data_IF_776820974331
#
_entry.id   IF_776820974331
#
_cell.length_a   1.000
_cell.length_b   1.000
_cell.length_c   1.000
_cell.angle_alpha   90.00
_cell.angle_beta   90.00
_cell.angle_gamma   90.00
#
_symmetry.space_group_name_H-M   'P 1'
#
loop_
_entity.id
_entity.type
_entity.pdbx_description
1 polymer ?
#
# COMPACT_ATOMS: atom_id res chain seq x y z
N UNK A 1 18.06 3.94 -13.51
CA UNK A 1 18.00 3.93 -12.05
C UNK A 1 17.09 4.88 -11.51
N UNK A 2 17.03 6.82 -12.38
CA UNK A 2 16.21 7.39 -12.37
C UNK A 2 15.14 7.06 -12.40
N UNK A 3 14.44 6.17 -12.84
CA UNK A 3 12.95 6.46 -13.07
C UNK A 3 12.65 6.12 -11.84
N UNK A 4 12.74 5.23 -10.88
CA UNK A 4 11.91 4.64 -9.78
C UNK A 4 12.09 5.89 -9.20
N UNK A 5 13.26 6.56 -9.09
CA UNK A 5 13.58 8.04 -8.05
C UNK A 5 12.51 8.96 -8.70
N UNK A 6 12.66 9.15 -9.66
CA UNK A 6 11.58 10.31 -10.24
C UNK A 6 10.30 9.79 -10.37
N UNK A 7 10.18 8.60 -9.96
CA UNK A 7 8.50 7.69 -9.99
C UNK A 7 7.76 8.43 -8.78
N UNK A 8 8.88 8.06 -7.65
CA UNK A 8 8.92 8.43 -6.09
C UNK A 8 8.78 10.00 -5.90
N UNK A 9 9.28 10.30 -6.41
CA UNK A 9 9.21 12.02 -6.42
C UNK A 9 7.87 12.43 -6.89
N UNK A 10 7.67 12.16 -8.09
CA UNK A 10 6.35 12.58 -8.82
C UNK A 10 5.34 11.93 -8.20
N UNK A 11 5.11 10.97 -7.37
CA UNK A 11 4.01 10.31 -6.33
C UNK A 11 3.48 10.56 -5.23
N UNK A 12 4.71 11.74 -4.85
CA UNK A 12 4.76 12.33 -3.49
C UNK A 12 5.08 11.28 -2.24
N UNK A 13 5.31 10.24 -3.04
CA UNK A 13 5.65 9.23 -1.53
C UNK A 13 7.06 9.07 -1.13
N UNK A 14 6.79 8.79 0.02
CA UNK A 14 7.83 8.69 0.73
C UNK A 14 8.69 7.75 1.55
N UNK A 15 9.69 7.28 1.88
CA UNK A 15 10.07 6.27 2.59
C UNK A 15 9.93 6.14 4.04
N UNK A 16 8.78 5.07 4.75
CA UNK A 16 8.42 5.14 5.84
C UNK A 16 9.40 5.03 6.97
N UNK A 17 10.75 4.41 6.50
CA UNK A 17 11.80 4.39 7.22
C UNK A 17 11.46 3.00 8.14
N UNK A 18 12.47 2.23 8.93
CA UNK A 18 12.54 0.94 9.67
C UNK A 18 13.19 0.99 10.29
N UNK A 19 12.91 -0.09 11.75
CA UNK A 19 13.84 -0.70 12.77
C UNK A 19 14.26 -1.59 12.32
N UNK A 20 15.73 -2.24 12.69
CA UNK A 20 16.28 -3.71 12.68
C UNK A 20 16.76 -2.95 11.44
N UNK A 21 17.99 -4.43 11.35
CA UNK A 21 18.78 -4.07 10.34
C UNK A 21 18.79 -3.43 8.97
N UNK A 22 19.58 -2.96 8.51
CA UNK A 22 19.49 -1.64 7.45
C UNK A 22 19.44 -2.53 6.06
N UNK A 23 19.51 -3.31 5.97
CA UNK A 23 19.89 -4.56 5.03
C UNK A 23 18.10 -5.62 4.99
N UNK A 24 17.88 -5.50 3.72
CA UNK A 24 16.77 -6.75 3.26
C UNK A 24 17.24 -7.30 2.73
N UNK A 25 18.48 -7.26 2.08
CA UNK A 25 18.69 -8.71 1.38
C UNK A 25 20.26 -8.66 2.16
N UNK A 26 20.13 -10.26 2.16
CA UNK A 26 21.51 -10.92 3.05
C UNK A 26 22.52 -11.23 1.69
N UNK A 27 22.87 -11.97 1.01
CA UNK A 27 23.88 -12.15 -0.12
C UNK A 27 24.12 -10.54 -0.98
N UNK A 28 23.75 -9.77 -0.79
CA UNK A 28 24.19 -8.30 -1.60
C UNK A 28 24.55 -7.41 -0.45
N UNK A 29 23.91 -7.40 1.32
CA UNK A 29 23.48 -6.48 1.87
C UNK A 29 22.92 -4.92 1.41
N UNK A 30 22.40 -5.05 0.52
CA UNK A 30 21.45 -4.16 0.15
C UNK A 30 19.69 -4.30 0.86
N UNK A 31 19.45 -3.10 0.96
CA UNK A 31 18.08 -2.85 0.58
C UNK A 31 16.83 -2.36 -0.15
N UNK A 32 16.32 -3.40 -0.97
CA UNK A 32 15.24 -3.28 -1.82
C UNK A 32 14.08 -3.24 -1.63
N UNK A 33 13.55 -4.02 -0.36
CA UNK A 33 12.44 -3.71 -0.03
C UNK A 33 12.19 -2.37 1.14
N UNK A 34 11.07 -1.71 0.59
CA UNK A 34 10.99 -0.23 1.17
C UNK A 34 9.53 0.06 1.40
N UNK A 35 8.99 0.56 2.29
CA UNK A 35 7.48 0.92 2.37
C UNK A 35 7.46 2.07 2.27
N UNK A 36 6.84 2.35 1.13
CA UNK A 36 6.61 4.17 0.45
C UNK A 36 4.97 4.45 0.67
N UNK A 37 4.70 5.33 1.76
CA UNK A 37 3.71 6.11 2.09
C UNK A 37 3.18 7.66 1.47
N UNK A 38 2.13 7.69 1.04
CA UNK A 38 1.82 9.20 0.73
C UNK A 38 1.79 10.11 2.10
N UNK A 39 1.53 11.14 2.29
CA UNK A 39 1.50 12.00 3.34
C UNK A 39 0.13 11.85 3.99
N UNK A 40 -0.86 12.03 3.45
CA UNK A 40 -2.19 11.70 3.57
C UNK A 40 -2.32 10.27 4.15
N UNK A 41 -1.24 8.74 3.89
CA UNK A 41 -0.82 7.85 4.83
C UNK A 41 -0.73 7.95 5.92
N UNK A 42 0.57 8.68 6.53
CA UNK A 42 0.83 9.29 7.74
C UNK A 42 0.04 10.09 8.55
N UNK A 43 -0.38 10.89 7.87
CA UNK A 43 -1.72 11.24 8.77
C UNK A 43 -2.95 10.78 9.40
N UNK A 44 -3.16 10.05 8.52
CA UNK A 44 -4.03 8.52 9.63
C UNK A 44 -3.38 7.70 10.00
N UNK A 45 -2.39 7.36 9.89
CA UNK A 45 -1.50 6.05 10.78
C UNK A 45 0.31 6.72 11.18
N UNK A 46 -0.13 7.98 12.13
CA UNK A 46 0.77 8.50 12.50
C UNK A 46 1.72 8.09 13.59
N UNK A 47 1.38 6.78 13.76
CA UNK A 47 2.37 5.47 14.45
C UNK A 47 2.34 4.37 13.49
N UNK A 48 2.59 4.76 12.10
CA UNK A 48 3.31 4.00 11.50
C UNK A 48 4.86 3.41 11.79
N UNK A 49 4.28 1.87 12.01
CA UNK A 49 5.57 1.49 12.18
C UNK A 49 6.17 0.02 11.30
N UNK A 50 7.62 0.22 10.47
CA UNK A 50 8.04 -0.94 9.80
C UNK A 50 9.30 -1.55 10.97
N UNK A 51 9.45 -2.83 10.90
CA UNK A 51 10.28 -3.97 11.33
C UNK A 51 11.10 -4.73 10.54
N UNK A 52 12.48 -4.40 10.21
CA UNK A 52 12.70 -6.07 9.68
C UNK A 52 12.73 -6.89 10.52
N UNK A 53 12.21 -8.17 9.84
CA UNK A 53 12.33 -9.48 10.60
C UNK A 53 13.36 -10.21 10.10
N UNK A 54 14.36 -11.15 11.02
CA UNK A 54 15.38 -11.87 10.71
C UNK A 54 13.92 -13.41 10.33
N UNK A 55 14.37 -13.98 9.37
CA UNK A 55 13.91 -15.31 8.74
C UNK A 55 15.12 -16.03 8.40
N UNK A 56 15.27 -17.25 9.12
CA UNK A 56 15.91 -17.92 9.30
C UNK A 56 16.77 -18.53 8.21
N UNK A 57 15.54 -18.89 7.21
CA UNK A 57 15.53 -19.75 6.11
C UNK A 57 15.45 -19.12 4.81
N UNK A 58 15.39 -17.29 4.90
CA UNK A 58 15.54 -16.56 3.77
C UNK A 58 16.65 -15.67 3.77
N UNK A 59 17.96 -15.50 2.68
CA UNK A 59 17.98 -14.70 2.35
C UNK A 59 17.31 -12.58 1.82
N UNK A 60 16.11 -12.94 1.89
CA UNK A 60 15.04 -11.84 2.64
C UNK A 60 14.62 -11.35 3.86
N UNK A 61 14.88 -10.27 4.31
CA UNK A 61 14.02 -10.06 5.63
C UNK A 61 12.79 -9.81 5.26
N UNK A 62 11.84 -10.43 6.10
CA UNK A 62 10.78 -9.59 5.91
C UNK A 62 10.19 -8.73 6.50
N UNK A 63 9.46 -7.76 6.31
CA UNK A 63 9.28 -6.61 6.61
C UNK A 63 7.73 -7.05 7.42
N UNK A 64 7.85 -6.38 8.55
CA UNK A 64 6.52 -5.86 9.90
C UNK A 64 5.85 -4.51 9.64
N UNK A 65 4.68 -4.42 8.44
CA UNK A 65 4.31 -3.20 8.83
C UNK A 65 3.15 -2.85 9.91
N UNK A 66 3.51 -2.55 11.08
CA UNK A 66 2.08 -1.96 11.85
C UNK A 66 1.62 -0.76 11.53
N UNK A 67 0.48 -0.40 11.12
CA UNK A 67 -0.51 0.65 10.78
C UNK A 67 -1.53 0.76 11.94
N UNK A 68 -1.43 1.95 12.98
CA UNK A 68 -2.47 2.06 14.34
C UNK A 68 -3.29 3.61 13.74
N UNK A 69 -4.45 3.62 13.17
CA UNK A 69 -5.32 4.85 12.99
C UNK A 69 -5.71 5.10 14.33
N UNK A 70 -5.90 6.60 14.52
CA UNK A 70 -6.56 7.17 15.77
C UNK A 70 -8.24 7.53 15.03
N UNK A 71 -8.70 6.66 14.33
CA UNK A 71 -10.02 6.87 13.98
C UNK A 71 -10.34 5.41 15.28
N UNK A 72 -11.38 5.86 16.55
CA UNK A 72 -12.40 4.82 17.06
C UNK A 72 -13.33 3.93 16.05
N UNK A 73 -12.72 2.83 15.80
CA UNK A 73 -13.60 1.63 14.88
C UNK A 73 -14.60 0.96 15.42
N UNK A 74 -16.12 1.62 15.61
CA UNK A 74 -17.18 0.73 16.04
C UNK A 74 -16.52 -0.79 14.99
N UNK A 75 -16.37 -1.41 15.73
CA UNK A 75 -15.92 -3.14 15.79
C UNK A 75 -17.21 -3.43 14.92
N UNK A 76 -17.34 -3.49 13.71
CA UNK A 76 -18.38 -4.83 13.02
C UNK A 76 -17.39 -5.79 12.81
N UNK A 77 -17.72 -6.89 13.15
CA UNK A 77 -16.63 -8.29 12.95
C UNK A 77 -16.63 -8.71 11.49
N UNK A 78 -15.97 -9.07 10.49
CA UNK A 78 -16.15 -10.06 9.39
C UNK A 78 -14.92 -11.39 9.80
N UNK A 79 -15.33 -12.39 9.73
CA UNK A 79 -14.67 -13.44 10.05
C UNK A 79 -14.57 -13.75 8.63
N UNK A 80 -13.43 -14.59 8.41
CA UNK A 80 -12.81 -15.17 7.36
C UNK A 80 -11.85 -16.85 7.80
N UNK A 81 -12.20 -17.64 7.52
CA UNK A 81 -11.96 -19.02 7.96
C UNK A 81 -10.78 -19.65 6.96
N UNK A 82 -9.85 -20.24 7.20
CA UNK A 82 -8.90 -21.00 6.53
C UNK A 82 -8.52 -21.57 7.20
N UNK A 83 -9.05 -23.04 6.59
CA UNK A 83 -8.58 -25.09 6.99
C UNK A 83 -7.23 -24.80 6.74
N UNK A 84 -6.01 -25.08 7.90
CA UNK A 84 -4.81 -25.82 7.33
C UNK A 84 -3.68 -24.94 8.02
N UNK A 85 -3.21 -25.63 8.99
CA UNK A 85 -1.93 -25.96 9.65
C UNK A 85 -0.97 -24.92 9.81
N UNK A 86 -0.57 -24.30 11.12
CA UNK A 86 0.11 -23.83 11.84
C UNK A 86 1.68 -23.06 10.55
N UNK A 87 1.00 -21.92 10.78
CA UNK A 87 2.49 -20.66 11.06
C UNK A 87 1.40 -19.05 10.94
N UNK A 88 0.85 -18.96 12.36
CA UNK A 88 0.00 -17.70 12.39
C UNK A 88 0.68 -16.31 11.77
N UNK A 89 0.14 -15.60 11.01
CA UNK A 89 0.73 -14.47 10.92
C UNK A 89 1.38 -14.26 9.51
N UNK A 90 0.53 -14.21 8.39
CA UNK A 90 1.15 -13.84 7.22
C UNK A 90 -0.26 -13.29 6.67
N UNK A 91 0.38 -11.94 6.26
CA UNK A 91 -0.34 -10.52 5.67
C UNK A 91 -1.81 -10.77 5.45
N UNK A 92 -2.78 -9.14 5.93
CA UNK A 92 -3.21 -8.64 4.49
C UNK A 92 -3.75 -7.51 5.15
N UNK A 93 -3.49 -6.23 4.80
CA UNK A 93 -3.85 -4.68 5.20
C UNK A 93 -3.41 -3.83 3.94
N UNK A 94 -3.74 -4.16 2.77
CA UNK A 94 -4.01 -2.61 2.42
C UNK A 94 -5.34 -1.63 3.45
N UNK A 95 -5.05 -0.91 4.03
CA UNK A 95 -6.09 -0.29 4.67
C UNK A 95 -6.18 1.22 3.69
N UNK A 96 -7.20 1.12 3.08
CA UNK A 96 -7.10 2.73 2.30
C UNK A 96 -8.30 3.39 3.36
N UNK A 97 -7.69 4.78 4.02
CA UNK A 97 -9.01 5.35 4.61
C UNK A 97 -9.37 5.68 3.50
N UNK A 98 -11.00 5.69 3.65
CA UNK A 98 -11.65 6.95 3.16
C UNK A 98 -12.96 6.64 4.04
N UNK A 99 -13.63 7.83 3.59
CA UNK A 99 -15.55 7.75 4.18
C UNK A 99 -16.02 6.45 4.77
N UNK A 100 -16.43 6.30 6.14
CA UNK A 100 -17.19 5.55 6.56
C UNK A 100 -18.59 4.87 5.28
N UNK A 101 -19.06 5.73 4.73
CA UNK A 101 -19.79 5.25 3.12
C UNK A 101 -19.49 5.36 2.49
N UNK A 102 -20.13 3.75 1.57
CA UNK A 102 -19.40 2.42 0.82
C UNK A 102 -20.23 3.94 -0.63
N UNK A 103 -21.08 4.59 -0.48
CA UNK A 103 -21.31 5.49 -1.61
C UNK A 103 -20.53 6.20 -1.86
N UNK A 104 -20.06 7.17 -1.23
CA UNK A 104 -18.84 7.88 -1.14
C UNK A 104 -18.00 7.70 -1.65
N UNK A 105 -17.41 6.34 -1.07
CA UNK A 105 -16.28 5.43 -2.59
C UNK A 105 -16.32 5.27 -3.99
N UNK A 106 -17.80 4.88 -3.83
CA UNK A 106 -17.98 4.21 -5.30
C UNK A 106 -18.29 5.14 -6.56
N UNK A 107 -18.82 6.82 -5.74
CA UNK A 107 -18.43 7.88 -6.48
C UNK A 107 -17.29 8.55 -6.80
N UNK A 108 -16.71 8.39 -5.78
CA UNK A 108 -15.02 9.01 -5.70
C UNK A 108 -14.34 8.28 -6.71
N UNK A 109 -14.26 6.68 -6.86
CA UNK A 109 -13.68 6.03 -7.27
C UNK A 109 -14.13 6.25 -8.93
N UNK A 110 -15.23 6.14 -9.07
CA UNK A 110 -15.96 6.63 -10.33
C UNK A 110 -15.34 8.02 -11.16
N UNK A 111 -14.97 8.81 -10.71
CA UNK A 111 -15.16 9.62 -10.52
C UNK A 111 -13.11 9.85 -10.69
N UNK A 112 -12.47 9.38 -10.20
CA UNK A 112 -10.64 8.73 -10.17
C UNK A 112 -10.52 8.28 -11.64
N UNK A 113 -11.49 7.27 -11.79
CA UNK A 113 -11.50 6.48 -13.50
C UNK A 113 -11.55 7.36 -14.57
N UNK A 114 -12.42 8.60 -14.37
CA UNK A 114 -13.10 9.06 -15.22
C UNK A 114 -11.99 10.02 -15.91
N UNK A 115 -10.97 10.75 -14.61
CA UNK A 115 -10.24 11.51 -14.45
C UNK A 115 -8.60 11.25 -15.20
N UNK A 116 -8.59 9.59 -14.66
CA UNK A 116 -7.68 9.02 -15.13
C UNK A 116 -7.31 8.13 -16.72
N UNK A 117 -8.89 8.27 -17.22
CA UNK A 117 -8.79 8.07 -18.33
C UNK A 117 -8.90 9.18 -19.81
N UNK A 118 -9.61 10.49 -19.40
CA UNK A 118 -9.39 11.45 -19.77
C UNK A 118 -7.88 11.91 -19.88
N UNK A 119 -7.02 11.87 -18.61
CA UNK A 119 -5.45 12.35 -18.83
C UNK A 119 -4.59 11.19 -19.70
N UNK A 120 -5.00 9.95 -19.91
CA UNK A 120 -4.40 8.74 -20.69
C UNK A 120 -5.24 9.47 -22.33
N UNK A 121 -6.39 9.58 -22.40
CA UNK A 121 -6.82 10.23 -24.04
C UNK A 121 -5.97 11.45 -24.19
N UNK A 122 -5.91 12.46 -23.11
CA UNK A 122 -4.53 13.17 -24.03
C UNK A 122 -3.23 13.27 -24.22
N UNK A 123 -2.71 12.31 -23.19
CA UNK A 123 -1.48 11.96 -23.52
C UNK A 123 -0.92 10.70 -23.01
N UNK A 124 -1.49 9.59 -24.07
CA UNK A 124 -0.79 8.16 -24.31
C UNK A 124 0.34 7.54 -23.70
N UNK A 125 0.69 7.67 -22.52
CA UNK A 125 2.24 7.11 -22.22
C UNK A 125 2.02 5.56 -20.81
N UNK A 126 2.60 5.03 -20.49
CA UNK A 126 2.81 4.18 -19.38
C UNK A 126 2.52 4.52 -18.26
N UNK A 127 2.55 6.21 -17.84
CA UNK A 127 2.52 6.37 -16.44
C UNK A 127 0.95 7.05 -16.44
N UNK A 128 0.36 7.30 -17.60
CA UNK A 128 -1.28 7.45 -17.50
C UNK A 128 -1.89 6.09 -17.47
N UNK A 129 -1.35 4.97 -18.61
CA UNK A 129 -1.78 4.28 -18.81
C UNK A 129 -1.71 3.35 -17.42
N UNK A 130 -0.75 2.86 -16.32
CA UNK A 130 -0.40 2.60 -15.04
C UNK A 130 -1.42 3.30 -14.15
N UNK A 131 -1.52 4.98 -14.31
CA UNK A 131 -2.66 5.16 -13.30
C UNK A 131 -4.05 5.03 -13.86
N UNK A 132 -4.75 5.17 -15.14
CA UNK A 132 -5.87 4.27 -15.29
C UNK A 132 -5.98 3.06 -14.76
N UNK A 133 -5.28 2.13 -14.53
CA UNK A 133 -5.09 0.85 -14.26
C UNK A 133 -5.23 0.79 -12.75
N UNK A 134 -4.71 1.45 -12.13
CA UNK A 134 -4.47 1.55 -10.92
C UNK A 134 -6.32 1.82 -9.77
N UNK A 135 -6.77 3.35 -11.05
CA UNK A 135 -7.94 3.64 -11.03
C UNK A 135 -8.89 3.17 -10.69
N UNK A 136 -9.18 1.81 -11.79
CA UNK A 136 -9.80 0.55 -12.76
C UNK A 136 -10.05 -0.40 -11.56
N UNK A 137 -8.46 -0.87 -10.95
CA UNK A 137 -8.37 -1.24 -9.65
C UNK A 137 -9.60 -1.20 -8.28
N UNK A 138 -8.79 0.13 -8.11
CA UNK A 138 -9.79 0.92 -6.99
C UNK A 138 -11.13 0.88 -6.74
N UNK A 139 -12.14 1.09 -8.12
CA UNK A 139 -13.42 1.09 -8.31
C UNK A 139 -13.67 -0.59 -8.77
N UNK A 140 -13.27 -1.24 -8.97
CA UNK A 140 -13.63 -2.70 -8.99
C UNK A 140 -13.53 -3.25 -7.53
N UNK A 141 -12.62 -3.09 -6.90
CA UNK A 141 -12.93 -3.79 -5.37
C UNK A 141 -13.90 -2.82 -4.63
N UNK A 142 -14.40 -1.51 -4.89
CA UNK A 142 -15.39 -0.85 -4.21
C UNK A 142 -16.63 -1.01 -4.30
N UNK A 143 -16.88 -1.76 -5.74
CA UNK A 143 -17.75 -2.43 -6.31
C UNK A 143 -18.15 -4.22 -5.91
N UNK A 144 -17.36 -4.50 -5.08
CA UNK A 144 -17.38 -6.36 -4.73
C UNK A 144 -17.39 -6.16 -3.30
#
# INVERSE_FOLDING_TARGET
MSDFHDAIADCAIVDAGYIGSPYTWYSSRLRLDRVLVSSCWMDVFPKLQVTHLELSKSDHRGLLVVAKTTMERKATSFGFSICGSSTRDFLMSCVEIGSTDARVWVVEAQRNLKEADEAYDLDPCDRTLVERNRCSAVLVRALA
#
